data_IF_178465909239
#
_entry.id   IF_178465909239
#
_cell.length_a   1.000
_cell.length_b   1.000
_cell.length_c   1.000
_cell.angle_alpha   90.00
_cell.angle_beta   90.00
_cell.angle_gamma   90.00
#
_symmetry.space_group_name_H-M   'P 1'
#
loop_
_entity.id
_entity.type
_entity.pdbx_description
1 polymer ?
#
# COMPACT_ATOMS: atom_id res chain seq x y z
N UNK A 1 22.54 2.94 -7.84
CA UNK A 1 21.39 3.02 -7.20
C UNK A 1 20.90 1.29 -6.51
N UNK A 2 21.05 1.58 -4.92
CA UNK A 2 20.75 0.57 -4.10
C UNK A 2 19.50 0.11 -4.53
N UNK A 3 19.80 -1.35 -4.59
CA UNK A 3 18.17 -1.74 -4.52
C UNK A 3 17.70 -1.99 -3.32
N UNK A 4 16.86 -1.03 -2.79
CA UNK A 4 16.34 -1.36 -1.42
C UNK A 4 15.20 -1.82 -1.32
N UNK A 5 14.90 -3.12 -0.86
CA UNK A 5 13.72 -4.08 -0.18
C UNK A 5 12.48 -3.64 -0.81
N UNK A 6 12.27 -3.88 -2.20
CA UNK A 6 11.04 -3.84 -2.54
C UNK A 6 11.19 -4.61 -4.11
N UNK A 7 11.63 -6.26 -3.73
CA UNK A 7 12.04 -7.08 -4.97
C UNK A 7 10.40 -7.63 -5.69
N UNK A 8 9.39 -7.09 -5.36
CA UNK A 8 8.67 -7.89 -6.05
C UNK A 8 7.46 -6.71 -6.05
N UNK A 9 7.05 -6.05 -7.18
CA UNK A 9 6.20 -5.09 -7.24
C UNK A 9 4.71 -5.99 -7.73
N UNK A 10 3.47 -5.47 -7.05
CA UNK A 10 2.22 -5.95 -7.16
C UNK A 10 1.47 -4.87 -7.58
N UNK A 11 -0.25 -5.77 -7.97
CA UNK A 11 -0.78 -4.45 -8.12
C UNK A 11 -2.30 -5.44 -7.53
N UNK A 12 -3.10 -4.63 -7.89
CA UNK A 12 -4.88 -4.66 -6.47
C UNK A 12 -5.30 -5.79 -7.04
N UNK A 13 -5.03 -6.87 -8.53
CA UNK A 13 -5.60 -8.15 -8.34
C UNK A 13 -4.39 -9.45 -7.88
N UNK A 14 -2.98 -8.75 -7.76
CA UNK A 14 -2.22 -9.89 -7.24
C UNK A 14 -1.56 -9.70 -5.77
N UNK A 15 -2.20 -9.17 -5.28
CA UNK A 15 -1.67 -8.16 -3.79
C UNK A 15 -2.68 -9.60 -3.01
N UNK A 16 -1.45 -9.42 -1.59
CA UNK A 16 -1.72 -10.38 -0.11
C UNK A 16 -2.09 -9.59 0.64
N UNK A 17 -2.32 -10.34 2.20
CA UNK A 17 -2.23 -9.49 3.36
C UNK A 17 -0.81 -9.82 3.48
N UNK A 18 -0.15 -8.55 4.15
CA UNK A 18 0.89 -7.78 4.59
C UNK A 18 1.93 -7.36 3.10
N UNK A 19 1.35 -7.07 2.33
CA UNK A 19 2.07 -6.30 1.37
C UNK A 19 1.71 -5.00 1.81
N UNK A 20 2.89 -4.43 1.60
CA UNK A 20 3.12 -2.66 1.83
C UNK A 20 2.54 -1.66 0.46
N UNK A 21 1.72 -0.97 1.02
CA UNK A 21 1.26 0.39 0.16
C UNK A 21 1.56 1.19 0.33
N UNK A 22 2.63 2.49 -0.86
CA UNK A 22 3.12 3.19 -0.90
C UNK A 22 2.18 4.33 -1.38
N UNK A 23 1.82 5.42 -0.93
CA UNK A 23 0.81 6.62 -1.48
C UNK A 23 1.93 7.82 -1.46
N UNK A 24 1.48 7.77 -3.54
CA UNK A 24 1.51 9.48 -3.86
C UNK A 24 0.30 9.86 -3.81
N UNK A 25 -0.08 11.07 -2.66
CA UNK A 25 -1.52 11.87 -2.65
C UNK A 25 -0.84 12.55 -4.00
N UNK A 26 -0.47 13.04 -4.16
CA UNK A 26 -0.38 14.69 -4.97
C UNK A 26 0.30 13.53 -6.47
N UNK A 27 0.23 12.25 -6.81
CA UNK A 27 0.86 12.20 -8.04
C UNK A 27 1.83 12.69 -8.88
N UNK A 28 2.93 13.27 -8.15
CA UNK A 28 4.31 14.22 -8.08
C UNK A 28 5.10 13.22 -8.26
N UNK A 29 4.89 11.91 -8.03
CA UNK A 29 6.30 10.69 -7.95
C UNK A 29 7.16 10.71 -7.20
N UNK A 30 6.55 11.63 -5.83
CA UNK A 30 6.82 11.25 -4.74
C UNK A 30 6.31 10.39 -3.62
N UNK A 31 6.83 9.90 -2.35
CA UNK A 31 6.02 8.99 -1.26
C UNK A 31 5.73 9.95 -0.16
N UNK A 32 4.10 10.14 0.22
CA UNK A 32 3.42 10.76 0.94
C UNK A 32 3.43 10.01 2.49
N UNK A 33 3.24 8.97 1.57
CA UNK A 33 2.39 7.97 2.65
C UNK A 33 2.98 6.45 2.76
N UNK A 34 2.28 5.13 3.54
CA UNK A 34 2.64 4.19 3.63
C UNK A 34 1.89 3.42 4.58
N UNK A 35 1.27 2.29 4.17
CA UNK A 35 0.09 1.30 4.36
C UNK A 35 0.13 -0.02 4.51
N UNK A 36 -0.20 -1.06 5.21
CA UNK A 36 0.02 -2.27 4.98
C UNK A 36 -1.70 -2.85 4.71
N UNK A 37 -1.20 -3.97 4.03
CA UNK A 37 -2.64 -4.51 3.59
C UNK A 37 -2.95 -5.68 4.96
N UNK A 38 -4.04 -5.43 5.64
CA UNK A 38 -4.54 -5.81 6.75
C UNK A 38 -5.30 -7.43 6.12
N UNK A 39 -6.38 -6.76 5.12
CA UNK A 39 -7.55 -7.84 5.01
C UNK A 39 -8.03 -7.86 3.71
N UNK A 40 -7.51 -9.15 3.18
CA UNK A 40 -8.24 -9.14 1.47
C UNK A 40 -9.98 -9.65 1.85
N UNK A 41 -10.93 -9.53 1.62
CA UNK A 41 -12.06 -10.06 1.40
C UNK A 41 -12.88 -9.76 0.10
N UNK A 42 -13.38 -10.69 -0.49
CA UNK A 42 -14.38 -10.51 -1.75
C UNK A 42 -13.42 -9.57 -2.94
N UNK A 43 -12.06 -10.14 -2.67
CA UNK A 43 -11.74 -8.60 -4.00
C UNK A 43 -11.91 -7.28 -3.39
N UNK A 44 -11.77 -7.05 -2.16
CA UNK A 44 -11.55 -5.99 -1.26
C UNK A 44 -10.40 -6.26 -0.37
N UNK A 45 -9.41 -4.73 -0.80
CA UNK A 45 -8.16 -4.42 0.07
C UNK A 45 -8.80 -3.67 1.33
N UNK A 46 -8.24 -3.68 2.50
CA UNK A 46 -8.21 -3.01 3.81
C UNK A 46 -6.40 -2.81 4.05
N UNK A 47 -6.40 -1.76 4.46
CA UNK A 47 -5.04 -1.27 4.78
C UNK A 47 -5.50 -0.85 6.56
N UNK A 48 -4.33 -1.45 6.92
CA UNK A 48 -4.23 -0.45 8.07
C UNK A 48 -2.68 0.54 8.09
N UNK A 49 -3.25 1.43 8.86
CA UNK A 49 -2.16 3.02 8.50
C UNK A 49 -2.03 3.71 9.83
N UNK A 50 -0.99 4.63 10.12
CA UNK A 50 -0.43 5.18 11.13
C UNK A 50 -1.65 6.64 11.77
N UNK A 51 -2.40 6.99 10.21
CA UNK A 51 -2.63 8.20 10.62
C UNK A 51 -4.74 7.73 11.33
N UNK A 52 -4.58 8.71 12.56
CA UNK A 52 -6.40 7.65 12.85
C UNK A 52 -6.47 6.57 13.36
N UNK A 53 -7.15 5.82 14.09
CA UNK A 53 -7.19 4.55 14.80
C UNK A 53 -8.59 3.61 13.59
N UNK A 54 -8.12 4.21 12.30
CA UNK A 54 -8.39 3.31 11.42
C UNK A 54 -8.36 1.84 11.28
N UNK A 55 -8.30 0.83 11.81
CA UNK A 55 -8.01 -0.60 11.91
C UNK A 55 -9.55 -0.64 10.63
N UNK A 56 -8.37 -1.17 9.24
CA UNK A 56 -8.89 -1.94 8.57
C UNK A 56 -9.67 -0.50 7.37
N UNK A 57 -9.17 0.65 7.20
CA UNK A 57 -9.95 1.72 6.22
C UNK A 57 -9.69 0.79 4.43
N UNK A 58 -10.79 1.14 4.13
CA UNK A 58 -11.39 0.15 2.60
C UNK A 58 -9.82 1.41 1.45
N UNK A 59 -8.94 0.15 0.89
CA UNK A 59 -8.60 1.14 -0.19
C UNK A 59 -9.38 1.88 -1.36
N UNK A 60 -10.17 1.46 -1.75
CA UNK A 60 -11.21 2.00 -2.55
C UNK A 60 -11.50 3.58 -1.85
N UNK A 61 -12.20 3.23 -0.59
CA UNK A 61 -12.38 4.92 0.23
C UNK A 61 -11.34 5.46 0.57
N UNK A 62 -9.59 4.94 0.75
CA UNK A 62 -9.07 5.82 0.41
C UNK A 62 -8.97 6.83 -0.46
N UNK A 63 -8.94 5.98 -2.14
CA UNK A 63 -8.88 6.48 -3.62
C UNK A 63 -10.03 7.50 -3.31
N UNK A 64 -11.25 6.78 -3.31
CA UNK A 64 -12.18 8.15 -3.12
C UNK A 64 -12.24 9.36 -2.53
N UNK A 65 -11.10 9.61 -1.45
CA UNK A 65 -10.87 10.61 -0.55
C UNK A 65 -9.72 11.24 -0.96
N UNK A 66 -8.80 10.60 -2.06
CA UNK A 66 -7.45 11.32 -2.56
C UNK A 66 -7.44 11.00 -4.11
N UNK A 67 -8.35 11.33 -4.89
CA UNK A 67 -8.31 11.05 -5.99
C UNK A 67 -7.40 11.12 -7.16
N UNK A 68 -6.49 12.04 -6.74
CA UNK A 68 -5.22 12.06 -7.63
C UNK A 68 -4.32 11.16 -6.65
N UNK A 69 -4.31 10.02 -5.76
CA UNK A 69 -3.39 9.07 -5.27
C UNK A 69 -3.01 8.43 -6.09
N UNK A 70 -1.85 8.29 -6.51
CA UNK A 70 -1.22 6.82 -7.32
C UNK A 70 -0.59 6.11 -6.10
N UNK A 71 -0.52 4.74 -6.26
CA UNK A 71 0.03 3.82 -5.32
C UNK A 71 0.91 2.41 -5.75
N UNK A 72 1.73 2.09 -5.51
CA UNK A 72 2.73 1.10 -5.42
C UNK A 72 2.13 0.20 -4.43
N UNK A 73 2.41 -1.30 -5.05
CA UNK A 73 2.15 -2.06 -4.56
C UNK A 73 3.51 -3.35 -3.88
N UNK A 74 4.16 -3.02 -2.58
CA UNK A 74 5.39 -4.40 -2.80
C UNK A 74 5.20 -5.29 -1.75
N UNK A 75 5.58 -6.76 -2.05
CA UNK A 75 5.82 -7.22 -0.70
C UNK A 75 7.46 -7.42 -0.48
N UNK A 76 7.26 -6.95 1.00
CA UNK A 76 8.89 -7.17 2.20
C UNK A 76 9.41 -8.37 1.63
N UNK A 77 10.39 -8.21 1.21
CA UNK A 77 11.28 -10.03 1.56
C UNK A 77 12.23 -9.79 2.54
N UNK A 78 12.03 -10.26 3.71
CA UNK A 78 13.18 -10.51 5.28
C UNK A 78 14.07 -11.14 4.39
N UNK A 79 15.40 -10.35 4.55
CA UNK A 79 16.63 -10.37 4.76
C UNK A 79 17.84 -10.35 5.53
N UNK A 80 18.27 -11.41 6.89
CA UNK A 80 18.99 -11.15 7.72
C UNK A 80 20.16 -11.26 7.64
N UNK A 81 21.07 -10.11 8.20
CA UNK A 81 22.19 -9.33 7.88
C UNK A 81 23.21 -10.16 8.75
#
# INVERSE_FOLDING_TARGET
>A
MERHMLRSKRNTSNAFIGDIIVDDWKNDGKVDHASIITKISNGKIYVSQHNKNYKYRSLAAQRSAEPKMNIWIYRPKLEWY
#
